data_IF_415223420124
#
_entry.id   IF_415223420124
#
_cell.length_a   1.000
_cell.length_b   1.000
_cell.length_c   1.000
_cell.angle_alpha   90.00
_cell.angle_beta   90.00
_cell.angle_gamma   90.00
#
_symmetry.space_group_name_H-M   'P 1'
#
loop_
_entity.id
_entity.type
_entity.pdbx_description
1 polymer ?
#
# COMPACT_ATOMS: atom_id res chain seq x y z
N UNK A 1 -3.31 16.67 -61.08
CA UNK A 1 -2.55 17.19 -60.29
C UNK A 1 -3.51 17.37 -59.02
N UNK A 2 -3.48 16.80 -58.32
CA UNK A 2 -4.02 17.22 -56.30
C UNK A 2 -3.47 18.26 -56.04
N UNK A 3 -4.16 19.15 -55.85
CA UNK A 3 -4.12 20.76 -55.77
C UNK A 3 -3.41 20.91 -54.00
N UNK A 4 -2.22 20.58 -53.98
CA UNK A 4 -1.85 20.91 -52.76
C UNK A 4 -1.91 21.77 -51.37
N UNK A 5 -2.74 22.97 -52.00
CA UNK A 5 -3.84 23.60 -51.33
C UNK A 5 -4.88 23.42 -50.53
N UNK A 6 -6.07 22.30 -51.28
CA UNK A 6 -6.78 21.55 -51.16
C UNK A 6 -6.40 20.13 -49.70
N UNK A 7 -5.35 19.83 -49.55
CA UNK A 7 -4.86 18.72 -48.38
C UNK A 7 -4.88 19.41 -47.28
N UNK A 8 -4.16 20.21 -47.65
CA UNK A 8 -3.45 21.29 -46.35
C UNK A 8 -4.90 21.46 -45.27
N UNK A 9 -5.80 22.09 -46.29
CA UNK A 9 -7.44 22.64 -45.50
C UNK A 9 -7.89 21.53 -44.84
N UNK A 10 -7.53 20.48 -45.48
CA UNK A 10 -8.55 18.88 -45.01
C UNK A 10 -7.82 18.65 -43.66
N UNK A 11 -6.48 18.56 -43.50
CA UNK A 11 -5.35 18.58 -42.31
C UNK A 11 -5.40 19.32 -41.02
N UNK A 12 -5.63 20.56 -41.24
CA UNK A 12 -5.93 22.03 -40.46
C UNK A 12 -7.96 21.28 -39.75
N UNK A 13 -8.52 20.82 -40.90
CA UNK A 13 -9.93 20.58 -40.11
C UNK A 13 -9.84 19.58 -39.22
N UNK A 14 -9.43 18.52 -39.32
CA UNK A 14 -9.03 17.22 -38.49
C UNK A 14 -8.31 17.57 -37.18
N UNK A 15 -7.59 18.47 -36.88
CA UNK A 15 -6.72 19.14 -35.77
C UNK A 15 -7.76 19.32 -35.20
N UNK A 16 -8.50 20.09 -35.40
CA UNK A 16 -9.83 21.27 -34.33
C UNK A 16 -10.72 20.37 -33.85
N UNK A 17 -10.80 18.74 -33.71
CA UNK A 17 -11.33 17.68 -32.97
C UNK A 17 -10.74 17.55 -31.88
N UNK A 18 -9.95 18.34 -31.04
CA UNK A 18 -9.75 17.62 -29.61
C UNK A 18 -11.14 17.58 -28.86
N UNK A 19 -11.13 15.82 -28.80
CA UNK A 19 -12.20 15.68 -27.40
C UNK A 19 -11.16 15.85 -26.39
N UNK A 20 -12.23 16.57 -25.46
CA UNK A 20 -11.81 16.40 -23.98
C UNK A 20 -11.83 14.99 -23.39
N UNK A 21 -10.35 14.78 -22.95
CA UNK A 21 -10.41 13.88 -21.93
C UNK A 21 -11.45 14.06 -21.42
N UNK A 22 -12.39 12.88 -20.63
CA UNK A 22 -12.88 12.76 -19.62
C UNK A 22 -12.16 12.14 -18.36
N UNK A 23 -11.87 13.10 -17.69
CA UNK A 23 -11.15 13.51 -16.27
C UNK A 23 -12.69 12.66 -15.75
N UNK A 24 -12.24 11.20 -14.95
CA UNK A 24 -13.31 10.68 -14.23
C UNK A 24 -13.11 11.11 -12.87
N UNK A 25 -13.88 12.31 -11.92
CA UNK A 25 -13.29 13.02 -11.10
C UNK A 25 -13.81 11.91 -9.84
N UNK A 26 -13.41 11.75 -9.06
CA UNK A 26 -13.05 10.25 -7.90
C UNK A 26 -12.56 9.00 -8.16
N UNK A 27 -11.28 9.12 -9.06
CA UNK A 27 -10.58 8.03 -8.93
C UNK A 27 -9.06 7.68 -8.42
N UNK A 28 -8.37 7.56 -7.61
CA UNK A 28 -7.21 7.19 -6.88
C UNK A 28 -6.83 6.11 -7.93
N UNK A 29 -5.04 6.20 -8.22
CA UNK A 29 -4.51 5.34 -9.29
C UNK A 29 -3.10 5.19 -8.56
N UNK A 30 -2.60 4.16 -8.48
CA UNK A 30 -1.18 3.81 -8.21
C UNK A 30 -0.79 3.11 -9.36
N UNK A 31 0.50 3.27 -9.59
CA UNK A 31 1.71 2.25 -9.94
C UNK A 31 2.25 1.09 -9.39
N UNK A 32 1.99 -0.30 -9.43
CA UNK A 32 3.71 -0.97 -8.85
C UNK A 32 4.38 -1.19 -10.15
N UNK A 33 5.67 -1.01 -10.18
CA UNK A 33 6.91 -1.42 -10.35
C UNK A 33 7.55 -2.50 -9.62
N UNK A 34 7.76 -3.58 -10.44
CA UNK A 34 8.27 -4.82 -9.96
C UNK A 34 7.34 -5.33 -8.25
N UNK A 35 5.79 -5.81 -9.03
CA UNK A 35 5.30 -6.05 -7.70
C UNK A 35 5.72 -7.28 -6.86
N UNK A 36 5.56 -7.39 -5.63
CA UNK A 36 6.25 -8.34 -4.40
C UNK A 36 5.21 -8.75 -3.97
N UNK A 37 5.10 -10.10 -3.99
CA UNK A 37 4.61 -10.52 -2.75
C UNK A 37 5.21 -11.63 -1.95
N UNK A 38 4.66 -11.79 -0.59
CA UNK A 38 6.10 -12.58 0.17
C UNK A 38 7.09 -12.35 0.30
N UNK A 39 7.22 -10.70 0.11
CA UNK A 39 8.88 -10.64 -0.05
C UNK A 39 9.67 -11.40 -1.18
N UNK A 40 9.27 -11.90 -2.32
CA UNK A 40 9.47 -12.01 -3.60
C UNK A 40 8.51 -11.78 -4.86
N UNK A 41 8.75 -11.46 -6.34
CA UNK A 41 8.45 -10.87 -7.21
C UNK A 41 7.53 -11.35 -7.80
N UNK A 42 6.08 -11.19 -7.61
CA UNK A 42 4.61 -11.89 -7.73
C UNK A 42 4.81 -12.53 -9.43
N UNK A 43 4.67 -13.53 -8.92
CA UNK A 43 4.67 -14.38 -10.54
C UNK A 43 3.23 -14.17 -11.21
N UNK A 44 3.36 -13.76 -12.62
CA UNK A 44 2.50 -13.39 -13.77
C UNK A 44 1.06 -14.42 -13.95
N UNK A 45 1.10 -15.65 -13.11
CA UNK A 45 0.36 -16.66 -13.49
C UNK A 45 -0.14 -16.81 -11.91
N UNK A 46 -1.34 -17.86 -12.05
CA UNK A 46 -1.70 -18.31 -10.59
C UNK A 46 -0.80 -19.49 -10.43
N UNK A 47 -0.72 -20.47 -9.45
CA UNK A 47 0.04 -21.99 -9.41
C UNK A 47 -0.32 -23.36 -10.17
N UNK A 48 -1.56 -22.98 -10.58
CA UNK A 48 -1.84 -23.78 -11.96
C UNK A 48 -1.74 -23.65 -13.17
N UNK A 49 -1.55 -22.18 -13.51
CA UNK A 49 -1.59 -21.61 -14.96
C UNK A 49 -2.78 -21.44 -15.50
N UNK A 50 -3.86 -21.36 -14.83
CA UNK A 50 -4.99 -21.03 -15.17
C UNK A 50 -5.31 -19.36 -15.53
N UNK A 51 -5.13 -19.15 -14.56
CA UNK A 51 -5.00 -17.57 -14.64
C UNK A 51 -3.93 -16.15 -14.67
N UNK A 52 -3.81 -15.64 -15.69
CA UNK A 52 -2.67 -14.79 -15.58
C UNK A 52 -2.77 -13.67 -15.80
N UNK A 53 -1.88 -12.64 -15.84
CA UNK A 53 -1.94 -11.29 -16.34
C UNK A 53 -3.05 -10.15 -15.40
N UNK A 54 -4.02 -9.99 -15.77
CA UNK A 54 -4.84 -9.16 -15.39
C UNK A 54 -5.46 -10.03 -14.25
N UNK A 55 -6.16 -10.76 -14.33
CA UNK A 55 -6.43 -11.54 -12.92
C UNK A 55 -6.03 -11.90 -11.99
N UNK A 56 -4.60 -12.37 -11.89
CA UNK A 56 -3.95 -11.81 -10.66
C UNK A 56 -3.35 -10.34 -10.26
N UNK A 57 -2.93 -9.94 -11.23
CA UNK A 57 -3.12 -8.30 -11.00
C UNK A 57 -4.23 -7.62 -10.23
N UNK A 58 -5.69 -8.10 -10.73
CA UNK A 58 -7.06 -7.65 -9.73
C UNK A 58 -6.82 -8.30 -8.34
N UNK A 59 -6.58 -9.43 -8.05
CA UNK A 59 -6.53 -10.14 -6.56
C UNK A 59 -5.45 -9.59 -6.06
N UNK A 60 -4.22 -8.69 -6.70
CA UNK A 60 -3.20 -8.27 -5.80
C UNK A 60 -3.29 -6.79 -5.61
N UNK A 61 -3.87 -5.88 -6.70
CA UNK A 61 -4.73 -4.53 -6.39
C UNK A 61 -5.85 -4.65 -5.32
N UNK A 62 -7.08 -5.86 -5.24
CA UNK A 62 -7.63 -6.05 -4.02
C UNK A 62 -6.90 -6.34 -2.82
N UNK A 63 -6.07 -7.47 -2.92
CA UNK A 63 -5.27 -7.39 -1.35
C UNK A 63 -4.24 -5.85 -0.92
N UNK A 64 -3.86 -4.71 -1.31
CA UNK A 64 -3.31 -4.08 -1.47
C UNK A 64 -4.79 -2.86 -1.03
N UNK A 65 -6.08 -3.22 -1.05
CA UNK A 65 -7.20 -2.21 -0.91
C UNK A 65 -7.41 -1.12 -2.66
N UNK A 66 -7.41 -1.94 -3.77
CA UNK A 66 -7.66 -1.34 -4.42
C UNK A 66 -8.94 -1.97 -5.21
N UNK A 67 -9.79 -1.14 -6.03
CA UNK A 67 -10.97 -2.44 -6.89
C UNK A 67 -10.63 -3.16 -7.80
N UNK A 68 -9.52 -2.78 -8.67
CA UNK A 68 -9.07 -3.82 -10.10
C UNK A 68 -7.65 -3.02 -10.26
N UNK A 69 -6.88 -3.67 -11.11
CA UNK A 69 -6.02 -3.41 -11.75
C UNK A 69 -6.27 -2.57 -13.48
N UNK A 70 -6.23 -1.27 -13.64
CA UNK A 70 -6.51 -0.98 -15.04
C UNK A 70 -5.58 -1.91 -15.71
N UNK A 71 -4.10 -1.66 -15.75
CA UNK A 71 -3.29 -2.11 -16.60
C UNK A 71 -2.60 -2.91 -16.22
N UNK A 72 -1.84 -3.87 -16.47
CA UNK A 72 -0.19 -4.56 -15.87
C UNK A 72 0.49 -5.40 -17.61
N UNK A 73 1.85 -5.25 -17.03
CA UNK A 73 2.23 -6.22 -18.08
C UNK A 73 4.16 -6.98 -17.60
N UNK A 74 3.83 -7.83 -18.23
CA UNK A 74 4.83 -8.87 -17.98
C UNK A 74 6.41 -8.24 -17.77
N UNK A 75 6.95 -9.13 -17.15
CA UNK A 75 8.70 -9.23 -17.14
C UNK A 75 8.85 -11.08 -17.11
N UNK A 76 9.41 -11.28 -18.86
CA UNK A 76 10.01 -12.19 -18.96
C UNK A 76 11.02 -13.33 -17.90
N UNK A 77 11.19 -14.26 -17.70
CA UNK A 77 12.76 -14.97 -17.17
C UNK A 77 12.86 -14.36 -15.97
N UNK A 78 12.35 -13.99 -15.09
CA UNK A 78 13.01 -13.02 -14.42
C UNK A 78 13.46 -14.33 -12.71
N UNK A 79 13.48 -15.51 -13.22
CA UNK A 79 14.26 -16.65 -12.37
C UNK A 79 13.63 -16.95 -10.88
N UNK A 80 13.39 -15.86 -10.37
CA UNK A 80 12.56 -16.42 -8.95
C UNK A 80 11.32 -15.19 -8.60
N UNK A 81 10.16 -16.09 -9.17
CA UNK A 81 8.91 -15.10 -8.29
C UNK A 81 8.05 -16.25 -7.60
N UNK A 82 6.81 -16.24 -6.56
CA UNK A 82 5.77 -15.99 -5.71
C UNK A 82 4.79 -15.97 -6.45
N UNK A 83 3.43 -17.19 -6.15
CA UNK A 83 2.31 -17.65 -6.69
C UNK A 83 2.05 -16.38 -5.77
N UNK A 84 0.68 -15.77 -6.15
CA UNK A 84 -0.50 -15.36 -5.17
C UNK A 84 -1.36 -15.81 -4.73
N UNK A 85 -1.45 -15.83 -3.45
CA UNK A 85 -2.46 -16.44 -2.32
C UNK A 85 -1.95 -17.66 -1.98
N UNK A 86 -0.22 -17.90 -2.28
CA UNK A 86 0.41 -19.58 -2.03
C UNK A 86 1.49 -18.53 -1.56
N UNK A 87 2.56 -20.42 -0.63
CA UNK A 87 3.59 -19.82 -0.34
C UNK A 87 4.74 -20.54 -1.25
N UNK A 88 4.05 -21.67 -2.65
CA UNK A 88 4.60 -21.91 -3.61
C UNK A 88 5.31 -20.72 -4.31
N UNK A 89 6.71 -20.83 -4.70
CA UNK A 89 7.43 -20.49 -5.96
C UNK A 89 7.74 -21.19 -7.34
N UNK A 90 7.94 -20.21 -8.11
CA UNK A 90 8.72 -20.17 -9.65
C UNK A 90 9.97 -20.00 -9.41
N UNK A 91 11.19 -21.12 -9.60
CA UNK A 91 12.44 -21.07 -9.58
C UNK A 91 12.84 -21.54 -10.80
N UNK A 92 13.67 -21.06 -11.65
CA UNK A 92 14.38 -20.95 -13.17
C UNK A 92 14.06 -20.01 -13.95
N UNK A 93 14.78 -20.19 -15.21
CA UNK A 93 14.48 -19.12 -16.13
C UNK A 93 13.45 -19.19 -16.86
N UNK A 94 12.52 -20.04 -16.18
CA UNK A 94 10.39 -19.68 -17.28
C UNK A 94 10.31 -18.66 -16.48
N UNK A 95 10.05 -18.47 -15.35
CA UNK A 95 9.45 -17.83 -14.25
C UNK A 95 9.52 -16.66 -14.69
N UNK A 96 8.10 -15.99 -14.95
CA UNK A 96 7.69 -14.71 -15.41
C UNK A 96 7.01 -14.27 -14.03
N UNK A 97 7.20 -12.90 -14.36
CA UNK A 97 6.42 -11.81 -12.84
C UNK A 97 5.74 -10.83 -13.42
N UNK A 98 5.29 -9.78 -12.98
CA UNK A 98 4.95 -8.60 -13.53
C UNK A 98 6.00 -7.68 -13.14
N UNK A 99 5.62 -7.03 -14.79
CA UNK A 99 7.01 -5.75 -15.00
C UNK A 99 5.83 -4.66 -14.03
N UNK A 100 4.85 -4.40 -14.52
CA UNK A 100 4.12 -2.89 -13.59
C UNK A 100 2.64 -3.62 -13.30
N UNK A 101 1.95 -3.05 -12.31
CA UNK A 101 0.55 -3.03 -12.53
C UNK A 101 0.20 -2.08 -11.88
N UNK A 102 -1.08 -1.23 -13.27
CA UNK A 102 -1.88 -0.11 -12.14
C UNK A 102 -2.75 0.05 -11.37
N UNK A 103 -2.78 -0.35 -10.40
CA UNK A 103 -4.25 -0.40 -9.60
C UNK A 103 -4.84 1.14 -9.55
N UNK A 104 -6.30 0.88 -9.39
CA UNK A 104 -7.44 1.78 -9.59
C UNK A 104 -8.15 1.85 -8.45
N UNK A 105 -8.92 2.45 -7.88
CA UNK A 105 -10.01 2.62 -7.02
C UNK A 105 -10.99 4.10 -6.95
N UNK A 106 -12.11 3.70 -7.06
CA UNK A 106 -13.09 4.39 -7.04
C UNK A 106 -13.26 5.16 -5.53
N UNK A 107 -12.61 6.69 -5.15
CA UNK A 107 -12.71 7.32 -4.00
C UNK A 107 -14.47 7.62 -3.90
N UNK A 108 -14.74 6.57 -3.14
CA UNK A 108 -15.84 6.89 -1.89
C UNK A 108 -16.02 7.05 -0.95
N UNK A 109 -16.81 8.38 -0.28
CA UNK A 109 -17.51 8.34 1.29
C UNK A 109 -17.25 6.76 2.19
N UNK A 110 -17.20 5.95 1.80
CA UNK A 110 -17.25 4.99 2.66
C UNK A 110 -16.41 4.54 2.19
N UNK A 111 -15.60 3.77 3.37
CA UNK A 111 -14.02 3.52 3.58
C UNK A 111 -14.14 2.02 2.87
N UNK A 112 -13.01 1.68 2.26
CA UNK A 112 -12.59 0.31 1.54
C UNK A 112 -12.27 -0.63 2.81
N UNK A 113 -12.85 -1.72 1.93
CA UNK A 113 -12.95 -2.73 2.66
C UNK A 113 -11.38 -3.40 3.03
N UNK A 114 -11.31 -3.56 4.51
CA UNK A 114 -10.22 -4.49 5.00
C UNK A 114 -9.24 -5.50 4.72
N UNK A 115 -8.64 -5.41 3.31
CA UNK A 115 -7.86 -7.08 2.90
C UNK A 115 -6.47 -6.96 2.60
N UNK A 116 -5.84 -8.38 3.07
CA UNK A 116 -4.24 -8.17 3.23
C UNK A 116 -3.04 -8.09 4.09
N UNK A 117 -3.95 -6.84 4.55
CA UNK A 117 -2.99 -6.44 6.17
C UNK A 117 -3.50 -6.25 6.70
N UNK A 118 -4.07 -7.43 7.40
CA UNK A 118 -4.88 -7.60 8.89
C UNK A 118 -4.47 -6.77 10.12
N UNK A 119 -2.72 -7.28 10.11
CA UNK A 119 -2.64 -7.04 11.06
C UNK A 119 -0.81 -6.50 10.73
N UNK A 120 -0.20 -5.38 11.33
CA UNK A 120 0.84 -4.97 11.14
C UNK A 120 1.42 -5.47 12.27
N UNK A 121 2.94 -5.52 12.62
CA UNK A 121 3.61 -5.62 14.00
C UNK A 121 4.88 -4.50 13.81
N UNK A 122 4.75 -3.49 14.83
CA UNK A 122 5.51 -2.13 15.04
C UNK A 122 6.84 -2.75 16.60
N UNK A 123 7.33 -2.47 15.84
CA UNK A 123 8.85 -2.82 17.02
C UNK A 123 9.00 -1.85 17.62
N UNK A 124 9.51 -1.10 18.86
CA UNK A 124 9.94 -0.52 19.61
C UNK A 124 8.94 1.06 19.13
N UNK A 125 8.01 1.10 19.01
CA UNK A 125 7.15 2.13 17.62
C UNK A 125 7.85 3.83 18.03
N UNK A 126 8.08 4.73 17.02
CA UNK A 126 8.32 5.53 17.24
C UNK A 126 7.31 6.63 16.12
N UNK A 127 7.32 8.02 16.84
CA UNK A 127 6.10 9.07 15.71
C UNK A 127 6.97 10.43 16.53
N UNK A 128 7.54 10.64 14.90
CA UNK A 128 8.54 12.36 14.81
C UNK A 128 9.92 11.92 15.66
N UNK A 129 10.04 10.70 15.12
CA UNK A 129 12.08 10.65 16.01
C UNK A 129 11.66 9.87 17.44
N UNK A 130 10.80 9.87 17.85
CA UNK A 130 10.97 9.54 19.42
C UNK A 130 10.13 8.43 19.17
N UNK A 131 10.08 7.19 20.79
CA UNK A 131 9.65 6.40 21.09
C UNK A 131 8.63 6.76 21.54
N UNK A 132 7.47 6.37 21.24
CA UNK A 132 5.89 6.64 22.09
C UNK A 132 5.99 6.23 23.70
N UNK A 133 5.59 6.94 24.16
CA UNK A 133 5.21 6.71 25.66
C UNK A 133 4.23 5.87 25.84
N UNK A 134 4.10 4.80 26.83
CA UNK A 134 2.91 4.11 27.17
C UNK A 134 1.58 5.37 27.41
N UNK A 135 1.91 6.57 27.66
CA UNK A 135 0.51 7.29 28.25
C UNK A 135 0.16 7.66 26.92
N UNK A 136 -1.20 8.23 26.38
CA UNK A 136 -1.69 9.42 25.63
C UNK A 136 -1.24 11.19 25.61
N UNK A 137 -1.22 10.71 27.36
CA UNK A 137 -0.93 12.18 27.80
C UNK A 137 -0.08 11.59 29.31
N UNK A 138 0.81 12.96 29.72
CA UNK A 138 1.86 12.45 30.60
C UNK A 138 0.53 11.75 31.98
N UNK A 139 0.81 10.90 32.31
CA UNK A 139 0.37 9.73 33.62
C UNK A 139 -1.71 9.48 32.92
N UNK A 140 -1.90 10.08 31.78
CA UNK A 140 -3.45 9.36 31.24
C UNK A 140 -3.55 8.98 30.06
N UNK A 141 -4.17 8.43 29.83
CA UNK A 141 -4.96 7.14 29.01
C UNK A 141 -3.48 6.42 28.40
N UNK A 142 -3.28 5.49 29.36
CA UNK A 142 -2.38 4.85 29.11
C UNK A 142 -2.47 3.13 28.38
N UNK A 143 -1.77 2.53 27.60
CA UNK A 143 -1.77 1.56 26.75
C UNK A 143 -2.82 2.08 25.82
N UNK A 144 -4.03 1.47 25.67
CA UNK A 144 -4.80 0.96 24.51
C UNK A 144 -5.07 1.94 23.93
N UNK A 145 -5.51 3.38 24.62
CA UNK A 145 -5.91 4.87 23.78
C UNK A 145 -4.63 5.09 23.19
N UNK A 146 -3.51 5.35 23.88
CA UNK A 146 -2.10 5.39 23.36
C UNK A 146 -1.89 5.05 21.72
N UNK A 147 -2.07 3.23 22.09
CA UNK A 147 -1.48 1.78 21.05
C UNK A 147 -2.80 2.54 20.28
N UNK A 148 -4.02 2.74 20.14
CA UNK A 148 -4.88 2.77 19.10
C UNK A 148 -4.65 4.41 18.20
N UNK A 149 -4.32 4.79 19.29
CA UNK A 149 -3.87 6.73 18.66
C UNK A 149 -2.60 6.85 17.52
N UNK A 150 -1.31 5.87 17.91
CA UNK A 150 -0.30 5.09 16.98
C UNK A 150 -1.14 4.16 15.91
N UNK A 151 -1.90 3.36 16.14
CA UNK A 151 -2.33 2.66 14.63
C UNK A 151 -2.93 3.63 14.19
N UNK A 152 -4.14 4.44 14.27
CA UNK A 152 -4.30 5.59 13.73
C UNK A 152 -3.63 6.38 13.14
N UNK A 153 -2.46 6.95 13.21
CA UNK A 153 -1.74 8.05 12.76
C UNK A 153 -0.83 6.75 11.53
N UNK A 154 -0.48 5.44 12.08
CA UNK A 154 -0.29 4.42 11.27
C UNK A 154 -1.14 3.95 10.14
N UNK A 155 -2.34 4.46 9.56
CA UNK A 155 -3.36 3.95 9.16
C UNK A 155 -3.94 3.12 9.23
N UNK A 156 -4.00 2.22 10.60
CA UNK A 156 -4.96 1.30 11.16
C UNK A 156 -6.52 1.64 11.65
N UNK A 157 -7.08 0.77 12.07
CA UNK A 157 -8.34 1.32 13.03
C UNK A 157 -7.82 1.13 13.93
N UNK A 158 -7.02 0.09 14.71
CA UNK A 158 -7.11 0.35 16.08
C UNK A 158 -5.87 -0.79 16.59
N UNK A 159 -5.49 -0.72 17.62
CA UNK A 159 -4.41 -2.10 17.93
C UNK A 159 -4.71 -2.87 18.75
N UNK A 160 -4.28 -4.15 17.95
CA UNK A 160 -4.91 -5.83 18.55
C UNK A 160 -4.17 -6.37 19.85
N UNK A 161 -2.94 -5.45 19.78
CA UNK A 161 -1.75 -6.16 20.75
C UNK A 161 -1.14 -5.14 21.11
N UNK A 162 -0.86 -4.57 22.42
CA UNK A 162 1.05 -3.97 22.84
C UNK A 162 1.26 -4.50 24.19
N UNK A 163 2.76 -4.18 24.32
CA UNK A 163 3.79 -4.52 25.17
C UNK A 163 4.20 -3.00 25.89
N UNK A 164 4.33 -3.37 27.00
CA UNK A 164 4.97 -2.09 27.95
C UNK A 164 6.79 -2.42 27.70
N UNK A 165 7.20 -1.74 27.51
CA UNK A 165 9.04 -1.70 28.33
C UNK A 165 8.71 -0.03 29.70
N UNK A 166 9.72 -1.00 30.03
CA UNK A 166 9.79 0.32 31.51
C UNK A 166 11.29 0.57 31.49
N UNK A 167 11.89 1.34 32.41
CA UNK A 167 13.54 1.94 32.34
C UNK A 167 13.80 2.47 30.89
N UNK A 168 13.03 3.26 30.05
CA UNK A 168 13.74 3.47 29.07
C UNK A 168 14.07 5.46 29.35
N UNK A 169 15.15 5.55 28.19
CA UNK A 169 15.50 6.59 28.79
C UNK A 169 14.79 7.98 28.07
N UNK A 170 14.03 7.79 26.92
CA UNK A 170 13.04 8.90 26.51
C UNK A 170 12.46 8.69 25.71
N UNK A 171 11.30 9.02 26.04
CA UNK A 171 9.45 9.05 25.01
C UNK A 171 8.51 9.95 25.08
N UNK A 172 7.63 10.11 24.19
CA UNK A 172 7.10 11.43 23.83
C UNK A 172 6.11 10.80 23.37
N UNK A 173 4.79 11.41 24.49
CA UNK A 173 3.62 11.09 24.12
C UNK A 173 2.97 11.46 23.25
N UNK A 174 1.96 10.62 22.60
CA UNK A 174 1.09 10.74 21.29
C UNK A 174 0.08 11.78 21.04
N UNK A 175 -0.85 11.96 22.29
CA UNK A 175 -1.88 13.04 21.95
C UNK A 175 -1.74 14.36 22.83
N UNK A 176 -0.40 14.78 23.04
CA UNK A 176 0.09 15.92 23.95
C UNK A 176 1.42 16.52 23.81
N UNK A 177 1.99 15.07 23.55
CA UNK A 177 3.86 15.73 22.75
C UNK A 177 4.64 15.83 23.54
N UNK A 178 4.82 15.51 25.45
CA UNK A 178 5.08 15.93 26.33
C UNK A 178 6.20 14.70 26.76
N UNK A 179 7.90 15.31 26.46
CA UNK A 179 8.60 14.24 26.62
C UNK A 179 9.04 13.63 27.87
N UNK A 180 9.30 12.41 28.33
CA UNK A 180 9.88 11.70 29.53
C UNK A 180 11.27 11.68 29.23
N UNK A 181 12.51 11.98 30.04
CA UNK A 181 13.59 11.48 29.99
C UNK A 181 14.51 11.32 31.22
N UNK A 182 15.38 10.46 31.20
CA UNK A 182 15.34 9.46 32.78
C UNK A 182 15.06 7.95 32.60
N UNK A 183 15.66 7.18 33.79
CA UNK A 183 15.22 5.90 33.59
C UNK A 183 14.05 5.66 34.11
N UNK A 184 12.62 6.22 34.16
CA UNK A 184 11.77 5.93 34.89
C UNK A 184 11.00 5.89 33.49
N UNK A 185 10.63 6.33 32.33
CA UNK A 185 9.93 6.56 31.85
C UNK A 185 9.55 5.26 30.96
N UNK A 186 8.34 5.07 30.60
CA UNK A 186 7.75 3.79 29.95
C UNK A 186 7.22 4.19 28.80
N UNK A 187 7.72 2.70 27.73
CA UNK A 187 7.45 3.16 26.19
C UNK A 187 6.51 1.79 25.81
N UNK A 188 6.18 1.78 24.60
CA UNK A 188 5.61 0.73 23.79
C UNK A 188 6.88 -0.32 23.56
N UNK A 189 6.70 -1.39 23.94
CA UNK A 189 8.39 -2.44 22.88
C UNK A 189 7.44 -2.82 21.76
N UNK A 190 6.25 -3.34 21.71
CA UNK A 190 5.47 -3.50 20.60
C UNK A 190 3.96 -2.62 20.60
N UNK A 191 3.62 -2.63 19.40
CA UNK A 191 2.62 -2.42 19.18
C UNK A 191 1.75 -3.20 17.62
N UNK A 192 1.40 -3.92 17.85
CA UNK A 192 0.50 -4.41 16.45
C UNK A 192 -1.07 -3.84 16.43
N UNK A 193 -0.95 -3.13 15.26
CA UNK A 193 -2.23 -2.39 14.73
C UNK A 193 -2.58 -3.68 13.45
N UNK A 194 -4.53 -2.99 14.41
CA UNK A 194 -4.91 -3.99 12.61
C UNK A 194 -6.21 -3.10 12.57
N UNK A 195 -6.28 -3.04 10.86
CA UNK A 195 -7.18 -2.88 10.09
C UNK A 195 -8.56 -3.33 10.40
#
# INVERSE_FOLDING_TARGET
MCNFRSLVVFIFLLCSFSLPAKTTPNQAFRSFWHPMFLGERLNYCSLDGKECGKQVANRYCKMLGYDSASQSSIAYNVGLTNFIASRAQCKGWRCNGFMVINCTERLTHNPPEAYHYREKQFAYPRYNDYRIDWCYRQGSGCGARAANSFCSRMGYMKAKRFLKETQISATKTIGSEELCFGNECKAFKLIICSR
#
